data_IF_192092356160
#
_entry.id   IF_192092356160
#
_cell.length_a   1.000
_cell.length_b   1.000
_cell.length_c   1.000
_cell.angle_alpha   90.00
_cell.angle_beta   90.00
_cell.angle_gamma   90.00
#
_symmetry.space_group_name_H-M   'P 1'
#
loop_
_entity.id
_entity.type
_entity.pdbx_description
1 polymer ?
#
# COMPACT_ATOMS: atom_id res chain seq x y z
N UNK A 1 3.39 -23.76 -20.44
CA UNK A 1 3.78 -22.91 -21.36
C UNK A 1 4.10 -21.40 -20.15
N UNK A 2 5.13 -21.10 -19.81
CA UNK A 2 6.00 -20.25 -18.81
C UNK A 2 6.05 -18.98 -19.67
N UNK A 3 5.20 -17.72 -19.67
CA UNK A 3 4.86 -16.97 -19.68
C UNK A 3 6.45 -16.39 -19.70
N UNK A 4 6.87 -15.58 -20.81
CA UNK A 4 8.47 -14.89 -20.28
C UNK A 4 7.89 -13.46 -19.18
N UNK A 5 8.78 -13.68 -18.40
CA UNK A 5 8.19 -12.60 -17.14
C UNK A 5 8.32 -11.42 -17.84
N UNK A 6 9.23 -10.70 -18.92
CA UNK A 6 9.90 -9.89 -19.59
C UNK A 6 8.26 -9.25 -20.33
N UNK A 7 7.44 -10.21 -20.90
CA UNK A 7 5.91 -9.90 -21.42
C UNK A 7 5.06 -9.32 -21.05
N UNK A 8 5.29 -9.21 -19.66
CA UNK A 8 4.06 -8.59 -18.77
C UNK A 8 4.07 -7.04 -18.74
N UNK A 9 2.59 -6.58 -19.34
CA UNK A 9 2.69 -5.46 -19.41
C UNK A 9 2.87 -4.43 -18.40
N UNK A 10 3.32 -4.63 -17.24
CA UNK A 10 2.99 -4.17 -15.61
C UNK A 10 4.63 -3.58 -15.93
N UNK A 11 5.39 -5.01 -15.97
CA UNK A 11 6.73 -4.85 -16.23
C UNK A 11 7.21 -4.15 -17.21
N UNK A 12 6.73 -3.76 -18.17
CA UNK A 12 6.97 -3.29 -19.40
C UNK A 12 6.70 -1.54 -19.50
N UNK A 13 5.86 -1.02 -18.23
CA UNK A 13 5.36 0.29 -17.66
C UNK A 13 6.37 0.82 -16.62
N UNK A 14 6.48 -0.37 -15.63
CA UNK A 14 7.21 0.27 -14.64
C UNK A 14 8.74 0.25 -14.47
N UNK A 15 9.31 -0.83 -15.57
CA UNK A 15 10.69 -0.44 -15.95
C UNK A 15 11.16 0.99 -16.33
N UNK A 16 10.03 1.78 -17.26
CA UNK A 16 10.32 2.90 -17.80
C UNK A 16 10.56 4.21 -16.77
N UNK A 17 9.95 4.00 -15.67
CA UNK A 17 9.85 4.99 -14.37
C UNK A 17 10.28 4.64 -13.36
N UNK A 18 11.00 3.13 -13.28
CA UNK A 18 11.74 3.00 -11.86
C UNK A 18 12.53 2.05 -12.50
N UNK A 19 14.05 2.04 -11.85
CA UNK A 19 15.07 0.60 -11.72
C UNK A 19 14.69 -0.08 -10.91
N UNK A 20 14.30 -1.62 -11.51
CA UNK A 20 14.48 -2.59 -10.89
C UNK A 20 15.27 -3.56 -11.25
N UNK A 21 15.46 -4.71 -10.78
CA UNK A 21 16.00 -5.66 -11.00
C UNK A 21 14.86 -7.12 -11.45
N UNK A 22 14.96 -7.86 -12.11
CA UNK A 22 13.96 -9.30 -12.06
C UNK A 22 13.67 -9.65 -10.73
N UNK A 23 15.18 -9.97 -9.70
CA UNK A 23 14.72 -10.27 -8.53
C UNK A 23 13.38 -9.34 -7.69
N UNK A 24 14.24 -7.68 -7.84
CA UNK A 24 12.90 -7.07 -7.08
C UNK A 24 11.59 -7.01 -7.62
N UNK A 25 11.68 -7.52 -8.80
CA UNK A 25 10.13 -7.47 -9.20
C UNK A 25 9.51 -9.01 -9.08
N UNK A 26 9.74 -10.05 -9.35
CA UNK A 26 9.88 -11.00 -8.47
C UNK A 26 9.18 -11.25 -6.76
N UNK A 27 10.10 -10.25 -6.42
CA UNK A 27 9.74 -10.38 -4.97
C UNK A 27 8.56 -9.54 -4.55
N UNK A 28 8.16 -8.71 -5.35
CA UNK A 28 6.78 -7.72 -5.14
C UNK A 28 5.82 -8.58 -5.12
N UNK A 29 5.71 -9.60 -6.02
CA UNK A 29 4.62 -10.66 -6.65
C UNK A 29 4.73 -11.51 -5.68
N UNK A 30 5.72 -11.90 -4.75
CA UNK A 30 5.77 -13.20 -3.79
C UNK A 30 5.15 -12.54 -2.57
N UNK A 31 5.71 -11.11 -2.07
CA UNK A 31 5.42 -10.43 -0.88
C UNK A 31 3.24 -10.37 -1.03
N UNK A 32 2.64 -10.29 -2.15
CA UNK A 32 1.17 -10.46 -1.91
C UNK A 32 0.80 -12.06 -1.47
N UNK A 33 1.51 -13.13 -1.16
CA UNK A 33 0.51 -14.33 -0.96
C UNK A 33 1.64 -14.13 0.56
N UNK A 34 2.63 -13.66 1.29
CA UNK A 34 3.30 -13.94 2.25
C UNK A 34 2.66 -12.83 3.42
N UNK A 35 2.24 -11.55 2.96
CA UNK A 35 1.64 -10.46 3.91
C UNK A 35 0.45 -10.45 4.50
N UNK A 36 -0.55 -11.33 3.43
CA UNK A 36 -1.64 -11.53 3.44
C UNK A 36 -2.51 -12.38 3.00
N UNK A 37 -3.94 -12.61 3.77
CA UNK A 37 -4.88 -13.82 3.00
C UNK A 37 -6.04 -13.46 2.46
N UNK A 38 -6.08 -11.41 2.98
CA UNK A 38 -7.39 -10.53 2.36
C UNK A 38 -6.88 -10.80 0.66
N UNK A 39 -7.75 -10.97 0.27
CA UNK A 39 -7.90 -11.43 -1.07
C UNK A 39 -8.25 -10.04 -2.26
N UNK A 40 -9.13 -8.95 -1.37
CA UNK A 40 -9.31 -7.43 -1.49
C UNK A 40 -7.94 -6.86 -1.81
N UNK A 41 -6.73 -7.25 -0.40
CA UNK A 41 -5.75 -6.70 -0.60
C UNK A 41 -4.43 -6.66 -1.36
N UNK A 42 -4.93 -8.03 -1.72
CA UNK A 42 -3.88 -8.85 -2.74
C UNK A 42 -4.31 -8.27 -3.98
N UNK A 43 -6.06 -8.52 -4.43
CA UNK A 43 -6.00 -8.02 -5.56
C UNK A 43 -5.69 -6.27 -6.26
N UNK A 44 -6.08 -5.49 -5.05
CA UNK A 44 -5.35 -4.17 -4.89
C UNK A 44 -3.76 -3.97 -5.28
N UNK A 45 -3.23 -4.98 -4.75
CA UNK A 45 -1.92 -4.56 -5.22
C UNK A 45 -1.42 -5.23 -6.73
N UNK A 46 -2.14 -6.37 -6.67
CA UNK A 46 -2.09 -7.14 -8.02
C UNK A 46 -2.12 -5.89 -9.15
N UNK A 47 -3.35 -5.65 -8.61
CA UNK A 47 -3.84 -4.12 -10.02
C UNK A 47 -2.56 -2.89 -10.17
N UNK A 48 -2.05 -2.37 -9.00
CA UNK A 48 -0.90 -1.60 -9.15
C UNK A 48 0.17 -2.17 -10.01
N UNK A 49 0.84 -3.74 -9.50
CA UNK A 49 1.70 -4.25 -10.21
C UNK A 49 1.86 -4.04 -11.79
N UNK A 50 0.35 -5.08 -11.60
CA UNK A 50 -0.03 -4.73 -13.67
C UNK A 50 -0.47 -3.76 -14.29
N UNK A 51 -0.12 -2.19 -13.44
CA UNK A 51 -0.80 -1.33 -14.17
C UNK A 51 -1.86 -0.95 -14.59
N UNK A 52 -3.01 -1.91 -14.25
CA UNK A 52 -4.72 -1.86 -14.19
C UNK A 52 -5.32 -1.30 -13.15
N UNK A 53 -4.78 -1.14 -12.55
CA UNK A 53 -5.57 -0.05 -11.36
C UNK A 53 -6.14 1.28 -12.01
N UNK A 54 -7.89 1.48 -11.52
CA UNK A 54 -8.52 2.45 -12.39
C UNK A 54 -7.90 3.85 -11.68
N UNK A 55 -7.36 4.79 -12.46
CA UNK A 55 -6.81 6.32 -11.98
C UNK A 55 -7.86 6.90 -13.11
N UNK A 56 -7.76 8.41 -12.48
CA UNK A 56 -8.81 9.13 -13.62
C UNK A 56 -7.86 9.67 -14.78
N UNK A 57 -7.07 9.50 -14.83
CA UNK A 57 -5.79 9.32 -15.94
C UNK A 57 -6.11 8.27 -16.68
N UNK A 58 -6.12 7.21 -15.96
CA UNK A 58 -6.55 5.94 -17.19
C UNK A 58 -8.29 5.57 -17.33
N UNK A 59 -9.06 6.26 -16.85
CA UNK A 59 -10.56 6.38 -17.59
C UNK A 59 -10.52 7.51 -18.39
N UNK A 60 -9.67 8.80 -18.39
CA UNK A 60 -10.19 9.59 -19.80
C UNK A 60 -9.42 9.58 -20.87
N UNK A 61 -9.20 8.09 -20.96
CA UNK A 61 -8.12 7.55 -22.13
C UNK A 61 -9.56 6.84 -23.07
N UNK A 62 -10.65 6.51 -22.10
CA UNK A 62 -11.57 5.35 -22.68
C UNK A 62 -12.97 5.93 -22.59
N UNK A 63 -13.18 7.03 -21.74
CA UNK A 63 -14.09 7.80 -21.76
C UNK A 63 -14.40 9.24 -22.08
N UNK A 64 -14.88 9.99 -23.09
CA UNK A 64 -14.89 10.95 -23.87
C UNK A 64 -15.32 12.12 -22.77
N UNK A 65 -14.65 13.12 -22.84
CA UNK A 65 -14.75 14.60 -21.54
C UNK A 65 -14.70 13.80 -20.15
N UNK A 66 -14.14 12.70 -19.99
CA UNK A 66 -14.02 12.39 -18.41
C UNK A 66 -12.63 12.83 -17.74
N UNK A 67 -12.47 13.84 -16.92
CA UNK A 67 -11.82 14.59 -16.53
C UNK A 67 -10.35 13.45 -15.78
N UNK A 68 -9.33 13.98 -16.37
CA UNK A 68 -7.92 13.11 -15.88
C UNK A 68 -7.22 13.82 -14.01
N UNK A 69 -7.99 14.55 -13.72
CA UNK A 69 -7.46 15.33 -12.62
C UNK A 69 -7.62 14.38 -11.17
N UNK A 70 -6.38 14.47 -10.21
CA UNK A 70 -6.56 14.12 -9.13
C UNK A 70 -8.27 14.46 -8.51
N UNK A 71 -8.57 13.06 -7.60
CA UNK A 71 -9.27 13.10 -7.09
C UNK A 71 -9.40 13.96 -5.33
N UNK A 72 -8.47 14.22 -4.86
CA UNK A 72 -7.45 14.95 -3.72
C UNK A 72 -7.44 16.11 -4.36
N UNK A 73 -6.30 16.42 -5.11
CA UNK A 73 -5.76 17.62 -5.12
C UNK A 73 -6.30 18.57 -6.29
N UNK A 74 -6.80 18.25 -7.14
CA UNK A 74 -7.05 18.53 -8.76
C UNK A 74 -6.40 18.51 -9.16
N UNK A 75 -5.05 18.03 -9.38
CA UNK A 75 -3.97 18.34 -10.06
C UNK A 75 -4.64 17.54 -11.68
N UNK A 76 -3.56 18.04 -12.54
CA UNK A 76 -4.45 17.97 -13.94
C UNK A 76 -3.92 16.51 -14.48
N UNK A 77 -3.27 15.51 -13.59
CA UNK A 77 -3.14 14.13 -14.05
C UNK A 77 -2.91 12.90 -12.74
N UNK A 78 -4.05 12.33 -12.52
CA UNK A 78 -3.67 11.10 -11.42
C UNK A 78 -3.04 9.94 -12.32
N UNK A 79 -2.25 9.81 -11.72
CA UNK A 79 -1.33 8.53 -12.57
C UNK A 79 -1.13 7.90 -11.07
N UNK A 80 -1.23 6.09 -11.22
CA UNK A 80 -0.61 5.59 -10.07
C UNK A 80 0.20 5.85 -8.93
N UNK A 81 1.14 6.95 -9.58
CA UNK A 81 2.51 7.04 -8.36
C UNK A 81 1.69 8.51 -8.05
N UNK A 82 0.92 9.19 -8.72
CA UNK A 82 0.44 10.61 -8.02
C UNK A 82 -1.01 10.16 -6.44
N UNK A 83 -1.31 8.89 -7.21
CA UNK A 83 -2.56 8.41 -6.24
C UNK A 83 -1.97 7.95 -5.10
N UNK A 84 -0.83 7.42 -5.43
CA UNK A 84 -0.72 6.42 -3.86
C UNK A 84 0.81 7.03 -3.49
N UNK A 85 1.34 8.47 -4.19
CA UNK A 85 2.53 8.40 -3.64
C UNK A 85 2.64 10.13 -3.78
N UNK A 86 2.86 10.77 -5.00
CA UNK A 86 3.35 11.91 -4.87
C UNK A 86 2.32 13.59 -4.75
N UNK A 87 0.74 13.31 -4.77
CA UNK A 87 -0.24 13.90 -4.34
C UNK A 87 0.23 14.35 -2.89
N UNK A 88 0.05 15.75 -2.93
CA UNK A 88 -0.29 16.52 -1.87
C UNK A 88 -0.37 15.98 -0.56
N UNK A 89 -1.70 15.80 -0.41
CA UNK A 89 -2.74 15.04 0.55
C UNK A 89 -2.19 13.28 0.84
N UNK A 90 -1.87 13.23 -0.36
CA UNK A 90 -1.06 11.55 0.06
C UNK A 90 0.11 11.81 0.73
N UNK A 91 1.26 12.68 0.33
CA UNK A 91 2.30 12.55 1.42
C UNK A 91 1.94 13.02 2.64
N UNK A 92 1.25 14.35 2.78
CA UNK A 92 0.91 14.57 4.21
C UNK A 92 0.27 13.59 5.17
N UNK A 93 -0.50 12.74 4.35
CA UNK A 93 -1.20 11.21 5.02
C UNK A 93 0.47 10.45 5.50
N UNK A 94 1.34 10.41 4.38
CA UNK A 94 2.49 9.30 4.86
C UNK A 94 2.94 10.03 6.14
N UNK A 95 3.20 11.11 6.07
CA UNK A 95 4.22 12.25 6.79
C UNK A 95 3.14 11.82 8.43
N UNK A 96 2.13 12.59 7.89
CA UNK A 96 1.57 12.03 9.20
C UNK A 96 1.58 10.57 10.16
N UNK A 97 1.59 9.94 9.14
CA UNK A 97 1.70 8.09 9.57
C UNK A 97 2.65 7.90 10.29
N UNK A 98 3.84 8.33 9.58
CA UNK A 98 5.41 8.12 9.77
C UNK A 98 6.26 8.51 11.01
N UNK A 99 5.09 10.31 11.68
CA UNK A 99 5.48 10.66 12.47
C UNK A 99 4.86 10.14 13.84
N UNK A 100 3.34 9.76 13.70
CA UNK A 100 3.18 9.04 14.53
C UNK A 100 3.62 7.55 14.82
N UNK A 101 4.48 6.68 13.99
CA UNK A 101 5.16 5.55 14.09
C UNK A 101 6.12 5.89 15.09
N UNK A 102 6.67 7.17 14.92
CA UNK A 102 8.43 7.48 15.27
C UNK A 102 7.87 8.07 16.69
N UNK A 103 6.90 8.67 16.84
CA UNK A 103 6.63 8.94 18.51
C UNK A 103 6.02 7.95 19.08
N UNK A 104 5.46 6.48 18.71
CA UNK A 104 5.05 5.63 19.37
C UNK A 104 5.69 4.49 19.33
N UNK A 105 6.77 4.39 18.48
CA UNK A 105 7.57 3.35 18.43
C UNK A 105 8.74 3.11 18.88
N UNK A 106 9.19 2.39 20.12
CA UNK A 106 10.37 2.77 20.71
C UNK A 106 12.00 2.31 19.88
N UNK A 107 11.42 1.90 18.91
CA UNK A 107 12.18 1.09 17.65
C UNK A 107 12.61 1.71 16.90
N UNK A 108 11.59 2.97 16.31
CA UNK A 108 11.46 3.32 14.93
C UNK A 108 11.79 5.03 15.10
N UNK A 109 13.23 5.24 15.59
CA UNK A 109 13.63 6.39 15.01
C UNK A 109 14.03 6.91 13.77
N UNK A 110 13.51 8.15 13.12
CA UNK A 110 13.32 8.31 11.72
C UNK A 110 12.64 7.56 10.47
N UNK A 111 12.08 6.69 10.76
CA UNK A 111 11.35 5.99 10.06
C UNK A 111 10.61 6.91 8.91
N UNK A 112 10.61 6.46 7.85
CA UNK A 112 10.34 7.21 6.59
C UNK A 112 10.09 6.32 5.73
N UNK A 113 8.62 6.68 4.83
CA UNK A 113 7.73 5.89 3.92
C UNK A 113 9.00 6.75 2.46
N UNK A 114 9.24 5.54 1.38
CA UNK A 114 9.71 6.08 0.00
C UNK A 114 9.19 5.77 -0.93
N UNK A 115 8.77 6.14 -2.28
CA UNK A 115 8.08 5.84 -3.04
C UNK A 115 8.00 4.78 -3.78
N UNK A 116 8.94 3.54 -3.42
CA UNK A 116 9.56 2.11 -3.75
C UNK A 116 8.82 1.40 -2.59
N UNK A 117 9.01 1.57 -1.77
CA UNK A 117 8.46 1.00 -0.43
C UNK A 117 6.61 1.14 -0.72
N UNK A 118 6.37 2.31 -0.65
CA UNK A 118 5.22 2.44 -0.50
C UNK A 118 4.35 1.48 -2.09
N UNK A 119 5.06 1.76 -3.01
CA UNK A 119 4.40 1.15 -4.28
C UNK A 119 4.40 -0.29 -4.64
N UNK A 120 5.54 -1.03 -4.62
CA UNK A 120 6.09 -1.80 -4.30
C UNK A 120 5.99 -2.68 -3.27
N UNK A 121 6.21 -2.51 -2.19
CA UNK A 121 6.32 -2.67 -1.01
C UNK A 121 7.93 -2.99 -0.23
N UNK A 122 8.64 -3.53 1.05
CA UNK A 122 9.91 -3.71 1.23
C UNK A 122 9.96 -5.27 0.86
N UNK A 123 11.24 -5.24 0.08
CA UNK A 123 11.72 -6.50 -0.90
C UNK A 123 12.75 -7.13 0.59
N UNK A 124 12.99 -6.53 1.60
CA UNK A 124 14.21 -6.74 2.78
C UNK A 124 13.98 -7.97 3.61
N UNK A 125 14.07 -8.58 3.74
CA UNK A 125 13.43 -10.03 4.55
C UNK A 125 13.25 -10.07 5.62
N UNK A 126 13.46 -8.83 6.60
CA UNK A 126 13.91 -8.73 7.69
C UNK A 126 12.05 -9.13 8.58
N UNK A 127 12.04 -9.68 9.45
CA UNK A 127 10.52 -9.70 9.82
C UNK A 127 9.65 -8.46 10.12
N UNK A 128 10.09 -7.29 10.52
CA UNK A 128 9.55 -6.28 10.30
C UNK A 128 9.17 -5.51 9.61
N UNK A 129 9.72 -5.70 8.23
CA UNK A 129 8.68 -5.78 6.98
C UNK A 129 8.12 -6.02 6.40
N UNK A 130 7.25 -7.22 6.95
CA UNK A 130 6.07 -8.02 6.45
C UNK A 130 5.30 -7.32 7.13
N UNK A 131 5.42 -6.91 7.79
CA UNK A 131 3.83 -5.74 9.34
C UNK A 131 4.36 -4.55 8.37
N UNK A 132 5.03 -3.68 8.15
CA UNK A 132 5.02 -2.82 7.31
C UNK A 132 4.31 -2.77 6.03
N UNK A 133 4.68 -4.02 4.91
CA UNK A 133 4.10 -4.42 4.34
C UNK A 133 2.47 -4.53 4.26
N UNK A 134 1.74 -5.22 5.42
CA UNK A 134 0.44 -5.31 5.73
C UNK A 134 -0.12 -3.82 5.78
N UNK A 135 0.53 -2.99 6.27
CA UNK A 135 0.03 -1.56 6.99
C UNK A 135 -0.20 -1.14 5.97
N UNK A 136 0.80 -0.84 4.88
CA UNK A 136 0.85 0.13 3.74
C UNK A 136 0.15 -0.58 2.96
N UNK A 137 -0.02 -2.01 2.83
CA UNK A 137 -1.25 -2.22 1.66
C UNK A 137 -2.96 -2.47 2.04
N UNK A 138 -2.38 -2.18 3.49
CA UNK A 138 -4.40 -1.41 4.47
C UNK A 138 -4.21 -0.27 3.91
N UNK A 139 -3.49 0.67 3.75
CA UNK A 139 -3.05 2.29 3.74
C UNK A 139 -3.53 2.27 2.20
N UNK A 140 -2.87 1.81 1.45
CA UNK A 140 -2.94 1.77 -0.28
C UNK A 140 -4.93 1.60 -0.31
N UNK A 141 -5.28 0.28 0.28
CA UNK A 141 -6.36 0.20 0.75
C UNK A 141 -7.38 1.13 0.89
N UNK A 142 -7.26 1.67 2.09
CA UNK A 142 -7.67 3.06 2.85
C UNK A 142 -7.88 4.13 1.38
N UNK A 143 -6.63 4.41 1.03
CA UNK A 143 -6.43 6.00 0.10
C UNK A 143 -7.43 5.68 -0.95
N UNK A 144 -7.20 4.24 -2.02
CA UNK A 144 -8.42 3.61 -3.00
C UNK A 144 -9.55 3.95 -2.73
N UNK A 145 -10.15 3.25 -1.63
CA UNK A 145 -11.70 3.23 -1.11
C UNK A 145 -12.07 5.11 -1.22
N UNK A 146 -11.06 6.18 -0.27
CA UNK A 146 -11.38 7.41 0.03
C UNK A 146 -11.90 8.27 -1.71
N UNK A 147 -10.46 8.14 -2.52
CA UNK A 147 -10.87 8.44 -3.68
C UNK A 147 -12.47 7.57 -4.52
N UNK A 148 -12.58 6.40 -4.35
CA UNK A 148 -13.53 5.57 -5.04
C UNK A 148 -15.21 6.65 -4.55
N UNK A 149 -15.05 6.99 -3.14
CA UNK A 149 -16.26 7.04 -2.04
C UNK A 149 -16.06 8.86 -2.30
N UNK A 150 -15.00 9.74 -2.84
CA UNK A 150 -15.17 11.38 -3.03
C UNK A 150 -14.85 11.54 -1.55
N UNK A 151 -13.92 10.92 -1.04
CA UNK A 151 -14.03 11.40 0.84
C UNK A 151 -12.70 11.77 1.08
N UNK A 152 -12.68 13.10 1.95
CA UNK A 152 -11.24 13.30 2.41
C UNK A 152 -10.39 12.39 3.03
N UNK A 153 -8.94 12.48 3.34
CA UNK A 153 -8.33 11.73 3.48
C UNK A 153 -7.80 11.80 5.30
N UNK A 154 -7.86 11.13 5.99
CA UNK A 154 -8.30 11.48 7.82
C UNK A 154 -7.13 10.31 8.31
N UNK A 155 -6.41 10.70 8.91
CA UNK A 155 -5.33 9.54 9.60
C UNK A 155 -6.11 8.89 10.52
N UNK A 156 -6.75 10.25 11.43
CA UNK A 156 -7.40 9.07 12.92
C UNK A 156 -8.59 8.09 12.56
N UNK A 157 -9.18 8.01 11.17
CA UNK A 157 -10.05 7.48 10.87
C UNK A 157 -9.42 5.93 10.23
N UNK A 158 -7.96 6.76 9.51
CA UNK A 158 -7.04 5.62 9.22
C UNK A 158 -6.83 4.26 9.79
N UNK A 159 -6.37 5.08 11.33
CA UNK A 159 -5.57 4.37 12.51
C UNK A 159 -7.28 3.30 13.05
N UNK A 160 -8.33 4.06 13.48
CA UNK A 160 -9.45 3.47 13.64
C UNK A 160 -9.66 2.21 13.12
N UNK A 161 -9.57 2.22 11.37
CA UNK A 161 -10.09 1.43 10.91
C UNK A 161 -8.85 -0.27 10.92
N UNK A 162 -7.50 0.51 11.18
CA UNK A 162 -6.44 -0.41 11.51
C UNK A 162 -6.55 -1.49 12.70
N UNK A 163 -6.74 -0.25 13.66
CA UNK A 163 -7.14 -0.94 15.15
C UNK A 163 -8.44 -2.21 14.87
N UNK A 164 -9.96 -1.91 14.22
CA UNK A 164 -10.14 -3.01 14.25
C UNK A 164 -10.25 -3.91 12.99
N UNK A 165 -9.69 -3.85 12.38
CA UNK A 165 -9.07 -4.78 11.42
C UNK A 165 -8.27 -5.76 12.24
N UNK A 166 -7.46 -5.49 13.54
CA UNK A 166 -6.35 -5.66 13.61
C UNK A 166 -7.42 -6.90 15.31
N UNK A 167 -8.39 -6.47 15.59
CA UNK A 167 -9.17 -7.22 16.59
C UNK A 167 -9.84 -8.00 15.75
N UNK A 168 -10.59 -7.76 14.51
CA UNK A 168 -11.31 -8.66 13.85
C UNK A 168 -10.70 -10.31 13.51
N UNK A 169 -9.50 -9.73 12.66
CA UNK A 169 -8.23 -10.70 12.33
C UNK A 169 -8.04 -11.39 13.96
N UNK A 170 -7.46 -11.01 15.20
CA UNK A 170 -7.20 -11.52 16.44
C UNK A 170 -8.41 -12.38 16.78
N UNK A 171 -9.55 -12.20 16.88
CA UNK A 171 -10.78 -13.04 17.36
C UNK A 171 -10.90 -14.62 16.26
N UNK A 172 -11.02 -14.02 14.63
CA UNK A 172 -10.92 -15.39 13.68
C UNK A 172 -9.32 -15.60 13.99
N UNK A 173 -8.72 -15.48 14.01
CA UNK A 173 -7.08 -16.39 13.47
C UNK A 173 -6.47 -16.31 14.81
N UNK A 174 -6.67 -15.87 15.99
CA UNK A 174 -5.43 -15.75 17.00
C UNK A 174 -4.43 -17.24 17.30
N UNK A 175 -4.84 -18.20 16.85
CA UNK A 175 -4.18 -19.74 16.41
C UNK A 175 -3.51 -19.76 15.36
N UNK A 176 -3.63 -19.16 14.67
CA UNK A 176 -3.23 -19.24 12.60
C UNK A 176 -2.00 -18.62 13.00
N UNK A 177 -0.58 -19.31 12.68
CA UNK A 177 0.57 -19.18 12.20
C UNK A 177 0.80 -17.58 11.15
N UNK A 178 -0.38 -17.19 10.53
CA UNK A 178 -0.35 -16.03 9.45
C UNK A 178 -0.55 -15.23 10.56
N UNK A 179 -1.34 -14.95 11.65
CA UNK A 179 -1.94 -13.83 12.30
C UNK A 179 -0.69 -13.70 13.32
N UNK A 180 -0.32 -14.51 13.94
CA UNK A 180 1.29 -14.42 14.75
C UNK A 180 1.95 -14.20 13.93
N UNK A 181 2.02 -14.17 12.85
CA UNK A 181 3.76 -13.75 12.01
C UNK A 181 3.33 -12.53 11.58
N UNK A 182 2.11 -12.23 11.24
CA UNK A 182 1.49 -10.47 10.97
C UNK A 182 1.51 -9.79 11.84
N UNK A 183 1.08 -9.95 13.26
CA UNK A 183 0.40 -9.07 14.28
C UNK A 183 1.27 -9.10 15.55
N UNK A 184 2.17 -9.95 16.13
CA UNK A 184 3.11 -10.05 17.12
C UNK A 184 4.11 -8.73 16.79
N UNK A 185 4.55 -8.86 16.28
CA UNK A 185 5.67 -7.93 15.43
C UNK A 185 4.68 -6.54 15.47
N UNK A 186 4.11 -6.34 15.33
CA UNK A 186 3.30 -5.27 15.29
C UNK A 186 2.78 -5.04 16.83
N UNK A 187 2.57 -5.59 17.59
CA UNK A 187 2.05 -5.57 19.00
C UNK A 187 3.28 -4.87 19.40
N UNK A 188 4.44 -5.32 19.49
CA UNK A 188 5.91 -4.63 20.09
C UNK A 188 5.80 -3.59 19.30
N UNK A 189 6.08 -2.79 17.91
CA UNK A 189 6.21 -1.69 17.10
C UNK A 189 4.87 -0.37 17.08
N UNK A 190 3.92 -1.41 17.50
CA UNK A 190 2.47 -0.34 17.46
C UNK A 190 1.71 -0.54 18.61
N UNK A 191 2.00 -0.79 20.08
CA UNK A 191 1.23 -1.10 21.20
C UNK A 191 0.97 -0.03 21.76
N UNK A 192 1.94 1.52 21.53
CA UNK A 192 1.45 2.87 21.89
C UNK A 192 0.07 3.33 20.34
N UNK A 193 0.21 3.12 19.41
CA UNK A 193 -0.77 3.10 18.36
C UNK A 193 -1.98 2.60 18.84
N UNK A 194 -2.04 1.55 18.84
CA UNK A 194 -3.57 0.35 19.46
C UNK A 194 -4.35 0.12 20.74
N UNK A 195 -3.24 0.58 22.16
CA UNK A 195 -3.68 0.38 22.66
C UNK A 195 -3.73 2.01 23.68
#
# INVERSE_FOLDING_TARGET
>A
MLVDEKDITGYKRWSKITQFSNEEWLESFSLLKITTSDTRLRWLQYRILHYIITTNRSVSKFIIGQDSSCSFCGAHSETIIHLFWTCKYIQCFWNDFALMINKKCIHAHNFKFTENFVIFGNCSMIYTDKICNLIILIAKFYIYRCKVQNRPLNIKVFIKELQRRYEIEKIIHENSNLFRNNWTPYLTLFKGILI
#
